data_IF_193992194493
#
_entry.id   IF_193992194493
#
_cell.length_a   1.000
_cell.length_b   1.000
_cell.length_c   1.000
_cell.angle_alpha   90.00
_cell.angle_beta   90.00
_cell.angle_gamma   90.00
#
_symmetry.space_group_name_H-M   'P 1'
#
loop_
_entity.id
_entity.type
_entity.pdbx_description
1 polymer ?
#
# COMPACT_ATOMS: atom_id res chain seq x y z
N UNK A 1 -8.01 16.22 8.57
CA UNK A 1 -7.86 14.58 7.63
C UNK A 1 -8.50 13.93 7.98
N UNK A 2 -9.19 13.48 6.97
CA UNK A 2 -10.58 12.73 7.20
C UNK A 2 -9.96 11.08 6.60
N UNK A 3 -10.47 10.08 7.73
CA UNK A 3 -10.35 8.49 6.79
C UNK A 3 -11.19 7.68 6.70
N UNK A 4 -11.99 8.43 5.78
CA UNK A 4 -13.43 8.16 5.34
C UNK A 4 -13.03 7.08 3.79
N UNK A 5 -11.77 6.73 3.31
CA UNK A 5 -11.68 6.21 1.93
C UNK A 5 -11.35 4.76 2.47
N UNK A 6 -12.03 3.64 2.01
CA UNK A 6 -11.93 2.48 1.92
C UNK A 6 -10.94 1.88 1.06
N UNK A 7 -9.80 0.96 2.02
CA UNK A 7 -8.53 0.40 1.12
C UNK A 7 -8.48 -0.76 1.46
N UNK A 8 -8.29 -1.70 0.56
CA UNK A 8 -7.74 -3.39 1.02
C UNK A 8 -6.32 -3.36 0.91
N UNK A 9 -5.59 -3.76 1.87
CA UNK A 9 -4.12 -3.41 2.41
C UNK A 9 -3.58 -5.24 1.76
N UNK A 10 -2.70 -5.01 0.84
CA UNK A 10 -2.23 -6.58 0.62
C UNK A 10 -1.24 -6.81 1.04
N UNK A 11 -0.52 -7.91 1.39
CA UNK A 11 0.83 -8.30 1.84
C UNK A 11 0.98 -10.00 1.44
N UNK A 12 2.33 -10.38 1.26
CA UNK A 12 2.00 -12.12 0.72
C UNK A 12 2.84 -12.13 1.73
N UNK A 13 2.66 -13.72 2.10
CA UNK A 13 3.32 -14.67 3.04
C UNK A 13 4.46 -15.38 2.94
N UNK A 14 5.28 -15.45 2.89
CA UNK A 14 6.78 -15.96 2.62
C UNK A 14 6.12 -17.43 2.03
N UNK A 15 6.88 -17.53 1.00
CA UNK A 15 6.36 -18.87 0.21
C UNK A 15 6.72 -20.20 1.39
N UNK A 16 5.71 -21.02 1.27
CA UNK A 16 6.26 -22.19 2.18
C UNK A 16 5.93 -22.85 1.29
N UNK A 17 6.49 -24.55 1.32
CA UNK A 17 6.29 -25.89 0.98
C UNK A 17 5.00 -26.22 1.14
N UNK A 18 3.85 -26.24 0.20
CA UNK A 18 2.76 -27.30 0.43
C UNK A 18 2.74 -29.03 -0.15
N UNK A 19 2.77 -30.07 0.67
CA UNK A 19 3.02 -31.27 0.25
C UNK A 19 1.63 -31.66 -0.72
N UNK A 20 0.40 -31.02 0.03
CA UNK A 20 -0.87 -31.35 -0.80
C UNK A 20 -1.13 -30.61 -1.97
N UNK A 21 0.31 -29.66 -2.70
CA UNK A 21 -0.20 -29.36 -3.87
C UNK A 21 1.07 -29.43 -4.61
N UNK A 22 2.15 -30.51 -3.59
CA UNK A 22 3.46 -30.62 -4.19
C UNK A 22 4.48 -29.91 -4.90
N UNK A 23 4.55 -28.19 -4.80
CA UNK A 23 5.09 -27.12 -4.73
C UNK A 23 4.95 -25.67 -3.63
N UNK A 24 5.35 -24.84 -4.09
CA UNK A 24 5.37 -23.40 -2.80
C UNK A 24 4.21 -22.52 -3.16
N UNK A 25 3.65 -22.55 -1.97
CA UNK A 25 2.40 -21.69 -1.48
C UNK A 25 2.50 -20.43 -0.95
N UNK A 26 2.25 -19.29 -1.60
CA UNK A 26 2.20 -18.29 -1.15
C UNK A 26 0.57 -17.14 -1.25
N UNK A 27 0.31 -17.08 0.18
CA UNK A 27 -0.72 -16.61 0.41
C UNK A 27 -0.79 -15.00 0.59
N UNK A 28 -1.95 -13.99 -0.02
CA UNK A 28 -2.31 -13.10 0.32
C UNK A 28 -3.06 -12.65 1.44
N UNK A 29 -2.30 -11.62 2.32
CA UNK A 29 -3.32 -11.61 3.45
C UNK A 29 -3.90 -10.20 3.03
N UNK A 30 -5.38 -9.84 3.11
CA UNK A 30 -5.65 -8.54 2.89
C UNK A 30 -6.60 -8.40 3.82
N UNK A 31 -6.09 -6.87 4.46
CA UNK A 31 -6.75 -5.83 5.21
C UNK A 31 -7.40 -4.66 5.22
N UNK A 32 -8.67 -4.82 5.16
CA UNK A 32 -9.63 -3.84 5.09
C UNK A 32 -9.69 -2.68 6.25
N UNK A 33 -8.88 -1.42 5.58
CA UNK A 33 -8.36 -0.09 6.58
C UNK A 33 -9.59 1.01 6.07
N UNK A 34 -9.61 1.94 6.65
CA UNK A 34 -10.33 3.12 6.23
C UNK A 34 -9.04 4.25 6.45
N UNK A 35 -9.02 5.15 5.10
CA UNK A 35 -7.77 6.14 5.02
C UNK A 35 -7.74 7.41 4.85
N UNK A 36 -7.22 7.95 4.79
CA UNK A 36 -7.23 9.64 3.93
C UNK A 36 -6.37 9.45 2.82
N UNK A 37 -7.24 10.04 2.05
CA UNK A 37 -6.44 9.58 0.22
C UNK A 37 -6.34 10.93 -0.41
N UNK A 38 -5.36 11.13 -0.92
CA UNK A 38 -4.95 12.54 -1.42
C UNK A 38 -4.04 11.97 -2.71
N UNK A 39 -3.44 12.98 -3.61
CA UNK A 39 -2.48 12.75 -5.00
C UNK A 39 -1.46 13.32 -4.91
N UNK A 40 -0.48 12.52 -5.19
CA UNK A 40 0.61 13.48 -4.42
C UNK A 40 1.02 14.52 -5.87
N UNK A 41 1.65 15.26 -5.64
CA UNK A 41 1.75 17.00 -6.36
C UNK A 41 3.15 16.17 -7.03
N UNK A 42 3.68 16.93 -8.31
CA UNK A 42 4.72 16.65 -9.27
C UNK A 42 5.83 16.70 -8.02
N UNK A 43 5.85 17.73 -7.33
CA UNK A 43 6.97 18.34 -6.50
C UNK A 43 7.25 17.12 -5.50
N UNK A 44 6.39 16.71 -5.10
CA UNK A 44 6.44 15.71 -3.99
C UNK A 44 6.96 14.71 -5.04
N UNK A 45 6.78 14.05 -5.83
CA UNK A 45 7.07 12.77 -6.24
C UNK A 45 8.71 12.78 -7.03
N UNK A 46 8.89 13.96 -7.13
CA UNK A 46 10.53 14.68 -7.66
C UNK A 46 11.17 14.53 -6.71
N UNK A 47 10.96 14.89 -5.23
CA UNK A 47 11.56 14.81 -3.90
C UNK A 47 11.76 13.73 -3.43
N UNK A 48 10.92 12.53 -3.62
CA UNK A 48 10.57 11.13 -3.12
C UNK A 48 11.10 10.11 -4.38
N UNK A 49 10.90 10.52 -5.41
CA UNK A 49 11.36 9.33 -6.50
C UNK A 49 12.26 10.30 -7.37
N UNK A 50 13.42 9.23 -8.08
CA UNK A 50 14.28 9.53 -9.18
C UNK A 50 13.23 9.80 -10.63
N UNK A 51 12.04 9.37 -10.34
CA UNK A 51 10.98 9.40 -11.74
C UNK A 51 9.89 9.86 -11.30
N UNK A 52 9.51 10.82 -12.05
CA UNK A 52 8.08 11.35 -12.16
C UNK A 52 6.78 10.11 -12.12
N UNK A 53 5.83 9.65 -11.09
CA UNK A 53 5.24 8.96 -11.49
C UNK A 53 3.51 9.87 -11.28
N UNK A 54 3.36 10.10 -12.12
CA UNK A 54 2.10 10.60 -12.72
C UNK A 54 0.73 9.87 -11.69
N UNK A 55 1.03 8.44 -11.66
CA UNK A 55 -0.22 7.79 -10.50
C UNK A 55 -0.10 7.87 -9.20
N UNK A 56 0.87 8.41 -8.93
CA UNK A 56 1.40 8.40 -7.02
C UNK A 56 0.10 9.00 -6.72
N UNK A 57 -0.30 8.30 -5.08
CA UNK A 57 -1.41 8.64 -4.30
C UNK A 57 -0.52 8.50 -2.70
N UNK A 58 -0.86 9.64 -2.06
CA UNK A 58 -0.63 9.38 -0.75
C UNK A 58 -1.41 9.16 -0.13
N UNK A 59 -1.28 7.43 0.97
CA UNK A 59 -2.52 7.12 2.13
C UNK A 59 -1.80 7.34 2.91
N UNK A 60 -3.00 7.84 4.24
CA UNK A 60 -2.79 7.89 5.41
C UNK A 60 -3.48 7.12 6.54
N UNK A 61 -2.96 6.27 7.30
CA UNK A 61 -4.30 4.87 8.02
C UNK A 61 -3.50 5.80 9.65
N UNK A 62 -4.41 5.39 10.40
CA UNK A 62 -4.45 5.73 11.88
C UNK A 62 -3.56 4.90 12.31
N UNK A 63 -3.23 5.00 13.34
CA UNK A 63 -2.04 4.13 14.26
C UNK A 63 -0.59 3.41 13.42
N UNK A 64 -0.18 2.49 13.64
CA UNK A 64 0.85 2.11 13.35
C UNK A 64 0.27 1.13 12.58
N UNK A 65 1.19 0.65 11.04
CA UNK A 65 0.65 -0.39 10.46
C UNK A 65 1.83 -0.99 9.59
N UNK A 66 1.77 -2.41 9.08
CA UNK A 66 2.76 -3.27 8.91
C UNK A 66 2.78 -2.72 7.44
N UNK A 67 4.45 -3.21 6.91
CA UNK A 67 4.38 -3.15 5.40
C UNK A 67 3.61 -3.98 4.63
N UNK A 68 2.52 -3.65 3.15
CA UNK A 68 2.29 -4.01 2.48
C UNK A 68 2.81 -3.88 1.37
N UNK A 69 2.63 -4.50 0.19
CA UNK A 69 3.11 -4.57 -0.92
C UNK A 69 2.19 -4.39 -1.74
N UNK A 70 1.21 -4.13 -2.01
CA UNK A 70 -0.09 -3.77 -3.18
C UNK A 70 -1.21 -3.29 -1.96
N UNK A 71 -2.26 -2.19 -3.04
CA UNK A 71 -3.30 -1.42 -2.25
C UNK A 71 -4.59 -1.50 -3.50
N UNK A 72 -5.58 -1.96 -2.84
CA UNK A 72 -6.65 -1.87 -3.77
C UNK A 72 -7.89 -1.11 -3.38
N UNK A 73 -7.94 -0.14 -4.17
CA UNK A 73 -8.97 0.72 -3.89
C UNK A 73 -9.81 1.68 -5.10
N UNK A 74 -11.57 1.36 -5.24
CA UNK A 74 -12.39 1.01 -5.88
C UNK A 74 -11.69 0.56 -6.99
N UNK A 75 -12.07 -0.75 -6.67
CA UNK A 75 -11.14 -1.88 -7.72
C UNK A 75 -10.16 -2.02 -8.82
N UNK A 76 -9.37 -0.73 -7.99
CA UNK A 76 -7.95 -0.88 -8.80
C UNK A 76 -6.52 -0.75 -7.99
N UNK A 77 -5.55 -1.70 -8.84
CA UNK A 77 -4.81 -2.30 -7.63
C UNK A 77 -3.60 -0.94 -8.10
N UNK A 78 -2.81 -0.80 -6.83
CA UNK A 78 -1.86 0.34 -6.68
C UNK A 78 -0.54 -0.47 -6.20
N UNK A 79 0.98 -0.49 -6.18
CA UNK A 79 1.67 -0.68 -5.81
C UNK A 79 2.36 0.26 -4.71
N UNK A 80 2.90 -0.34 -3.28
CA UNK A 80 3.39 0.61 -2.23
C UNK A 80 4.42 1.01 -3.01
N UNK A 81 4.67 2.06 -2.78
CA UNK A 81 6.37 2.52 -3.45
C UNK A 81 7.01 3.23 -1.95
N UNK A 82 6.57 3.74 -1.38
CA UNK A 82 7.09 4.21 0.28
C UNK A 82 5.89 3.77 1.10
N UNK A 83 7.10 3.94 2.60
CA UNK A 83 6.15 3.80 3.63
C UNK A 83 6.98 5.00 4.65
N UNK A 84 6.10 5.71 5.86
CA UNK A 84 7.02 6.28 6.01
C UNK A 84 5.69 6.37 7.60
N UNK A 85 6.14 6.07 8.67
CA UNK A 85 5.87 6.13 10.28
C UNK A 85 5.89 7.46 11.11
N UNK A 86 4.67 7.83 11.41
CA UNK A 86 4.21 9.10 12.58
C UNK A 86 3.67 8.40 13.23
N UNK A 87 4.22 9.56 14.94
CA UNK A 87 3.67 8.97 15.76
C UNK A 87 2.69 8.04 15.99
N UNK A 88 1.55 8.86 15.75
CA UNK A 88 0.03 8.09 15.20
C UNK A 88 -0.32 7.50 14.12
N UNK A 89 0.22 7.64 13.01
CA UNK A 89 -0.30 7.08 12.32
C UNK A 89 1.01 6.91 11.08
N UNK A 90 0.72 6.23 9.48
CA UNK A 90 1.23 5.64 8.75
C UNK A 90 0.69 5.83 7.26
N UNK A 91 1.68 6.25 7.02
CA UNK A 91 1.84 6.81 5.38
C UNK A 91 2.26 6.07 4.68
N UNK A 92 1.03 6.28 3.65
CA UNK A 92 1.89 5.04 2.50
C UNK A 92 2.21 6.03 1.01
N UNK A 93 3.20 5.62 0.16
CA UNK A 93 3.16 6.27 -1.17
C UNK A 93 2.92 5.21 -2.18
N UNK A 94 1.57 5.18 -2.95
CA UNK A 94 1.54 3.94 -3.51
C UNK A 94 1.32 4.69 -5.50
N UNK A 95 2.11 3.50 -6.45
CA UNK A 95 1.43 4.19 -8.06
C UNK A 95 0.77 3.15 -8.33
N UNK A 96 0.31 3.44 -9.73
CA UNK A 96 -0.55 2.39 -10.81
C UNK A 96 0.32 1.74 -11.21
N UNK A 97 -0.01 0.57 -11.24
CA UNK A 97 0.90 -0.90 -11.70
C UNK A 97 0.48 -1.05 -13.08
#
# INVERSE_FOLDING_TARGET
MRFDTKAIFIKKEKERYNPKIGGMEAKEIRDTKYCSYRNVGLKEQNELFSKVDVGAISLVVKGKSPDYEFVEIKNKRYKVLAKEEFRQKTGYIVGEI
#
